data_IF_938490028908
#
_entry.id   IF_938490028908
#
_cell.length_a   1.000
_cell.length_b   1.000
_cell.length_c   1.000
_cell.angle_alpha   90.00
_cell.angle_beta   90.00
_cell.angle_gamma   90.00
#
_symmetry.space_group_name_H-M   'P 1'
#
loop_
_entity.id
_entity.type
_entity.pdbx_description
1 polymer ?
#
# COMPACT_ATOMS: atom_id res chain seq x y z
N UNK A 1 -2.99 -3.40 19.75
CA UNK A 1 -3.53 -4.44 18.91
C UNK A 1 -3.88 -3.61 17.26
N UNK A 2 -2.79 -2.48 16.71
CA UNK A 2 -3.22 -1.65 15.55
C UNK A 2 -3.33 -2.49 14.48
N UNK A 3 -4.45 -2.35 13.51
CA UNK A 3 -4.73 -2.62 12.18
C UNK A 3 -4.81 -1.71 10.77
N UNK A 4 -3.06 -2.24 9.81
CA UNK A 4 -3.54 -0.93 8.95
C UNK A 4 -3.69 -1.56 7.60
N UNK A 5 -4.45 -0.84 6.84
CA UNK A 5 -5.50 -1.26 6.02
C UNK A 5 -4.50 -0.53 4.65
N UNK A 6 -4.13 -1.12 3.76
CA UNK A 6 -2.83 -0.97 2.44
C UNK A 6 -3.80 -0.90 1.27
N UNK A 7 -4.47 0.19 0.59
CA UNK A 7 -4.91 -0.06 -0.52
C UNK A 7 -3.95 0.80 -2.00
N UNK A 8 -3.22 -0.29 -2.73
CA UNK A 8 -2.79 0.85 -3.77
C UNK A 8 -2.78 0.08 -5.46
N UNK A 9 -2.37 0.16 -6.51
CA UNK A 9 -2.79 -0.34 -7.46
C UNK A 9 -2.02 -1.77 -7.66
N UNK A 10 -2.29 -2.55 -8.12
CA UNK A 10 -1.96 -3.73 -8.79
C UNK A 10 -0.79 -3.85 -9.45
N UNK A 11 0.21 -4.87 -9.12
CA UNK A 11 1.00 -4.88 -9.61
C UNK A 11 2.40 -5.09 -9.09
N UNK A 12 2.31 -5.16 -7.98
CA UNK A 12 3.63 -5.60 -7.14
C UNK A 12 3.78 -6.85 -6.47
N UNK A 13 5.21 -7.16 -6.89
CA UNK A 13 5.26 -8.23 -6.40
C UNK A 13 5.10 -8.56 -5.16
N UNK A 14 5.23 -10.49 -5.25
CA UNK A 14 4.83 -10.73 -3.50
C UNK A 14 6.65 -10.16 -2.74
N UNK A 15 7.56 -10.27 -3.11
CA UNK A 15 8.73 -9.55 -2.87
C UNK A 15 8.32 -8.12 -1.45
N UNK A 16 8.37 -7.57 -2.86
CA UNK A 16 7.72 -5.47 -2.41
C UNK A 16 6.38 -6.06 -1.02
N UNK A 17 5.54 -6.55 -1.47
CA UNK A 17 4.38 -6.68 -0.66
C UNK A 17 4.90 -7.64 0.57
N UNK A 18 5.97 -8.17 0.51
CA UNK A 18 6.56 -8.29 1.99
C UNK A 18 7.74 -7.71 2.82
N UNK A 19 7.98 -7.17 1.93
CA UNK A 19 8.98 -6.15 2.78
C UNK A 19 8.35 -4.86 2.97
N UNK A 20 6.92 -4.30 2.55
CA UNK A 20 6.28 -3.42 3.02
C UNK A 20 5.65 -3.58 4.31
N UNK A 21 4.77 -4.91 4.44
CA UNK A 21 4.40 -5.64 5.87
C UNK A 21 5.42 -5.45 6.58
N UNK A 22 6.59 -6.06 6.24
CA UNK A 22 7.87 -5.89 7.44
C UNK A 22 7.79 -4.76 7.82
N UNK A 23 8.39 -3.53 7.14
CA UNK A 23 8.36 -2.36 7.52
C UNK A 23 7.59 -1.64 8.20
N UNK A 24 6.18 -1.79 7.97
CA UNK A 24 4.94 -0.86 8.38
C UNK A 24 4.94 -1.91 9.53
N UNK A 25 5.18 -3.37 10.10
CA UNK A 25 4.99 -3.93 11.28
C UNK A 25 6.02 -2.99 12.35
N UNK A 26 7.16 -2.74 11.57
CA UNK A 26 8.57 -2.89 12.62
C UNK A 26 8.22 -0.87 12.80
N UNK A 27 7.99 -0.62 11.75
CA UNK A 27 7.46 0.80 12.44
C UNK A 27 6.19 0.98 13.66
N UNK A 28 5.46 0.27 13.27
CA UNK A 28 3.95 0.11 14.64
C UNK A 28 4.79 -0.12 15.63
N UNK A 29 5.83 -1.29 15.80
CA UNK A 29 6.01 -2.01 17.12
C UNK A 29 7.17 -0.53 17.76
N UNK A 30 7.94 -0.02 16.58
CA UNK A 30 9.08 1.27 17.12
C UNK A 30 8.44 2.16 17.64
N UNK A 31 7.09 2.61 17.12
CA UNK A 31 6.44 4.36 17.51
C UNK A 31 5.57 3.82 18.50
N UNK A 32 4.84 2.50 18.70
CA UNK A 32 3.94 2.55 19.57
C UNK A 32 4.17 1.26 20.28
N UNK A 33 4.85 0.68 20.51
CA UNK A 33 5.10 -0.38 21.38
C UNK A 33 4.89 -1.16 20.94
N UNK A 34 4.57 -2.40 21.79
CA UNK A 34 4.10 -3.57 21.69
C UNK A 34 4.77 -5.22 21.18
N UNK A 35 4.12 -5.83 20.49
CA UNK A 35 4.71 -6.99 20.08
C UNK A 35 4.44 -7.08 18.32
N UNK A 36 4.99 -7.70 17.32
CA UNK A 36 5.12 -7.09 16.08
C UNK A 36 3.65 -8.59 15.79
N UNK A 37 3.33 -9.73 16.63
CA UNK A 37 2.59 -10.49 16.71
C UNK A 37 1.42 -9.73 16.76
N UNK A 38 1.19 -8.32 17.26
CA UNK A 38 -0.21 -7.05 17.42
C UNK A 38 -0.36 -6.63 16.42
N UNK A 39 0.26 -6.95 15.08
CA UNK A 39 0.32 -5.37 14.29
C UNK A 39 -0.18 -6.23 13.17
N UNK A 40 -1.89 -6.40 12.56
CA UNK A 40 -2.15 -6.86 11.32
C UNK A 40 -1.95 -5.90 10.26
N UNK A 41 -1.22 -6.74 9.28
CA UNK A 41 -1.33 -5.59 7.50
C UNK A 41 -2.67 -6.14 7.15
N UNK A 42 -3.08 -5.43 6.37
CA UNK A 42 -3.99 -6.21 4.92
C UNK A 42 -3.59 -5.17 4.28
N UNK A 43 -3.37 -6.01 2.61
CA UNK A 43 -2.67 -5.36 1.69
C UNK A 43 -3.71 -5.86 0.65
N UNK A 44 -4.46 -4.58 0.18
CA UNK A 44 -5.73 -4.54 -1.01
C UNK A 44 -4.91 -4.23 -2.74
N UNK A 45 -5.01 -4.82 -3.35
CA UNK A 45 -4.72 -4.41 -4.91
C UNK A 45 -6.08 -4.27 -5.23
N UNK A 46 -6.17 -2.70 -5.93
CA UNK A 46 -7.06 -2.00 -6.56
C UNK A 46 -6.72 -1.70 -8.19
N UNK A 47 -7.89 -2.09 -9.32
CA UNK A 47 -7.50 -1.78 -10.58
C UNK A 47 -7.24 -0.72 -10.66
N UNK A 48 -7.39 -0.12 -11.55
CA UNK A 48 -6.71 1.39 -11.81
C UNK A 48 -8.62 2.01 -12.66
N UNK A 49 -9.03 0.66 -12.97
CA UNK A 49 -10.68 1.32 -13.32
C UNK A 49 -11.27 1.20 -12.30
N UNK A 50 -10.97 1.04 -10.52
CA UNK A 50 -12.08 0.61 -9.95
C UNK A 50 -11.48 1.75 -8.72
N UNK A 51 -10.48 2.80 -9.32
CA UNK A 51 -10.40 3.85 -8.36
C UNK A 51 -10.00 5.63 -9.05
N UNK A 52 -11.24 5.89 -8.38
CA UNK A 52 -11.23 7.72 -8.72
C UNK A 52 -10.78 8.38 -7.99
N UNK A 53 -9.93 9.65 -8.51
CA UNK A 53 -9.55 10.90 -8.23
C UNK A 53 -9.70 12.34 -8.85
N UNK A 54 -10.85 13.44 -8.38
CA UNK A 54 -10.90 14.09 -9.09
C UNK A 54 -12.57 13.70 -9.95
N UNK A 55 -13.41 12.82 -9.61
CA UNK A 55 -14.06 12.36 -10.63
C UNK A 55 -13.90 11.72 -11.73
N UNK A 56 -12.70 11.38 -12.04
CA UNK A 56 -11.75 10.70 -13.47
C UNK A 56 -11.35 9.31 -12.71
N UNK A 57 -11.52 8.41 -13.69
CA UNK A 57 -10.87 6.50 -13.08
C UNK A 57 -9.43 6.69 -13.19
N UNK A 58 -8.58 6.36 -12.59
CA UNK A 58 -7.17 6.13 -12.74
C UNK A 58 -6.99 4.83 -14.46
N UNK A 59 -7.89 4.32 -14.94
CA UNK A 59 -7.60 3.98 -16.30
C UNK A 59 -7.85 4.46 -17.09
N UNK A 60 -8.27 5.79 -17.08
CA UNK A 60 -8.69 6.89 -17.56
C UNK A 60 -7.60 8.41 -18.05
N UNK A 61 -7.13 8.13 -16.97
CA UNK A 61 -5.90 8.87 -16.99
C UNK A 61 -4.81 8.22 -17.67
N UNK A 62 -3.96 8.89 -18.80
CA UNK A 62 -3.02 8.39 -19.29
C UNK A 62 -1.88 8.63 -18.28
N UNK A 63 -0.90 7.54 -18.86
CA UNK A 63 0.22 7.25 -18.28
C UNK A 63 1.01 8.13 -17.54
N UNK A 64 1.42 8.74 -16.25
CA UNK A 64 2.25 9.90 -15.84
C UNK A 64 3.29 9.74 -16.71
N UNK A 65 4.02 10.74 -17.23
CA UNK A 65 5.29 10.61 -18.29
C UNK A 65 6.65 10.14 -16.58
N UNK A 66 7.10 9.51 -17.20
CA UNK A 66 8.29 9.14 -15.95
C UNK A 66 8.74 10.48 -15.57
N UNK A 67 9.29 10.58 -14.24
CA UNK A 67 9.63 11.69 -12.84
C UNK A 67 11.12 12.13 -14.27
N UNK A 68 10.73 13.11 -14.73
CA UNK A 68 12.46 14.18 -15.08
C UNK A 68 13.11 14.08 -14.03
N UNK A 69 14.25 13.27 -14.10
CA UNK A 69 15.18 13.22 -13.81
C UNK A 69 16.53 14.26 -14.42
#
# INVERSE_FOLDING_TARGET
>A
MPTLRVEMFEGRTAEQKRALAKELTDACVRVLGGSPDSVDILIYDIKRSDWATGGTLWSEKAAAPPPQG
#
